data_IF_857836321638
#
_entry.id   IF_857836321638
#
_cell.length_a   1.000
_cell.length_b   1.000
_cell.length_c   1.000
_cell.angle_alpha   90.00
_cell.angle_beta   90.00
_cell.angle_gamma   90.00
#
_symmetry.space_group_name_H-M   'P 1'
#
loop_
_entity.id
_entity.type
_entity.pdbx_description
1 polymer ?
#
# COMPACT_ATOMS: atom_id res chain seq x y z
N UNK A 1 -8.31 -2.42 -32.99
CA UNK A 1 -7.95 -2.02 -31.06
C UNK A 1 -8.36 -2.77 -30.34
N UNK A 2 -7.75 -3.83 -30.14
CA UNK A 2 -8.25 -4.56 -28.91
C UNK A 2 -7.01 -4.40 -28.13
N UNK A 3 -5.92 -4.63 -28.00
CA UNK A 3 -4.81 -4.87 -27.24
C UNK A 3 -4.23 -3.82 -26.57
N UNK A 4 -4.65 -3.00 -26.06
CA UNK A 4 -4.74 -1.77 -25.06
C UNK A 4 -5.39 -2.11 -23.66
N UNK A 5 -6.57 -3.07 -23.57
CA UNK A 5 -7.19 -3.05 -22.63
C UNK A 5 -6.29 -4.35 -22.02
N UNK A 6 -5.82 -5.54 -22.48
CA UNK A 6 -5.38 -5.90 -21.67
C UNK A 6 -3.83 -5.54 -20.75
N UNK A 7 -3.37 -4.96 -21.54
CA UNK A 7 -2.17 -4.29 -20.96
C UNK A 7 -2.14 -3.74 -19.96
N UNK A 8 -3.46 -2.37 -19.85
CA UNK A 8 -4.04 -2.04 -18.71
C UNK A 8 -4.35 -2.85 -17.49
N UNK A 9 -5.05 -4.22 -17.82
CA UNK A 9 -4.75 -5.09 -16.90
C UNK A 9 -3.84 -5.64 -16.19
N UNK A 10 -2.89 -5.69 -16.85
CA UNK A 10 -1.95 -6.75 -16.14
C UNK A 10 -0.80 -5.51 -15.69
N UNK A 11 -0.82 -3.96 -15.80
CA UNK A 11 0.05 -3.36 -15.26
C UNK A 11 -1.43 -2.48 -13.87
N UNK A 12 -2.23 -2.83 -13.82
CA UNK A 12 -2.78 -2.44 -12.78
C UNK A 12 -2.58 -3.98 -11.65
N UNK A 13 -2.49 -5.07 -12.49
CA UNK A 13 -2.20 -6.23 -11.08
C UNK A 13 -0.61 -6.08 -10.56
N UNK A 14 0.20 -5.89 -11.64
CA UNK A 14 1.58 -5.41 -11.13
C UNK A 14 1.56 -4.23 -10.29
N UNK A 15 0.71 -3.61 -10.22
CA UNK A 15 0.99 -2.19 -9.04
C UNK A 15 0.59 -3.06 -8.08
N UNK A 16 -0.78 -3.61 -7.90
CA UNK A 16 -1.61 -4.13 -6.81
C UNK A 16 -0.21 -5.28 -5.99
N UNK A 17 0.42 -6.14 -6.53
CA UNK A 17 1.02 -6.89 -6.33
C UNK A 17 2.92 -6.62 -5.26
N UNK A 18 3.22 -4.97 -6.08
CA UNK A 18 3.84 -4.60 -5.72
C UNK A 18 3.61 -3.83 -4.36
N UNK A 19 2.34 -2.77 -4.37
CA UNK A 19 1.70 -2.62 -2.85
C UNK A 19 1.33 -3.58 -1.41
N UNK A 20 1.06 -4.81 -2.34
CA UNK A 20 1.03 -5.72 -0.96
C UNK A 20 2.42 -6.23 -0.37
N UNK A 21 3.26 -5.92 -1.62
CA UNK A 21 4.82 -6.02 -0.85
C UNK A 21 5.34 -5.06 0.08
N UNK A 22 5.11 -3.81 -0.12
CA UNK A 22 5.51 -2.66 0.47
C UNK A 22 4.46 -2.37 1.55
N UNK A 23 3.53 -3.03 1.63
CA UNK A 23 2.76 -3.12 3.22
C UNK A 23 3.08 -4.07 4.10
N UNK A 24 3.67 -4.47 3.56
CA UNK A 24 4.39 -6.12 4.27
C UNK A 24 5.83 -5.75 5.10
N UNK A 25 6.38 -4.78 3.95
CA UNK A 25 7.86 -4.16 4.59
C UNK A 25 7.54 -2.83 5.60
N UNK A 26 6.66 -1.90 5.49
CA UNK A 26 6.13 -1.16 6.11
C UNK A 26 5.60 -2.02 7.70
N UNK A 27 4.98 -2.30 7.54
CA UNK A 27 4.23 -3.64 8.68
C UNK A 27 5.62 -3.96 9.80
N UNK A 28 6.50 -4.55 9.06
CA UNK A 28 7.90 -4.93 9.30
C UNK A 28 8.74 -4.40 9.77
N UNK A 29 9.05 -2.72 9.57
CA UNK A 29 9.54 -1.66 10.30
C UNK A 29 8.69 -1.28 11.19
N UNK A 30 7.41 -1.09 11.24
CA UNK A 30 6.80 -1.01 12.58
C UNK A 30 6.87 -1.60 13.58
N UNK A 31 6.89 -3.32 13.27
CA UNK A 31 7.24 -3.84 14.35
C UNK A 31 8.67 -3.11 14.85
N UNK A 32 9.49 -3.45 14.28
CA UNK A 32 10.86 -3.05 14.76
C UNK A 32 11.22 -2.15 15.27
N UNK A 33 10.31 -0.43 15.12
CA UNK A 33 10.30 0.34 15.36
C UNK A 33 9.99 0.62 16.84
N UNK A 34 8.99 -0.28 16.97
CA UNK A 34 8.17 -0.36 18.36
C UNK A 34 9.28 -1.76 19.28
N UNK A 35 10.09 -2.05 19.01
CA UNK A 35 10.93 -2.97 19.90
C UNK A 35 11.89 -2.02 20.61
N UNK A 36 12.92 -0.85 19.34
CA UNK A 36 13.61 -0.22 19.17
C UNK A 36 13.19 1.28 19.88
N UNK A 37 12.00 1.56 20.51
CA UNK A 37 11.63 3.11 21.10
C UNK A 37 11.73 4.03 20.18
N UNK A 38 11.33 4.34 19.20
CA UNK A 38 11.03 5.61 18.37
C UNK A 38 9.83 5.82 18.25
N UNK A 39 9.12 6.81 18.88
CA UNK A 39 7.78 7.41 18.51
C UNK A 39 8.18 7.94 16.99
N UNK A 40 8.58 8.91 16.38
CA UNK A 40 8.42 9.55 15.55
C UNK A 40 8.77 8.69 14.17
N UNK A 41 9.64 7.07 14.69
CA UNK A 41 9.55 6.57 13.53
C UNK A 41 8.49 5.03 13.60
N UNK A 42 7.84 5.19 14.64
CA UNK A 42 6.14 4.57 14.52
C UNK A 42 5.32 5.14 13.85
N UNK A 43 5.57 7.10 14.26
CA UNK A 43 4.19 7.71 13.35
C UNK A 43 5.12 7.74 11.55
N UNK A 44 5.55 7.52 11.37
CA UNK A 44 6.34 7.56 9.91
C UNK A 44 5.90 6.15 9.13
N UNK A 45 6.19 4.61 9.57
CA UNK A 45 5.57 3.78 9.78
C UNK A 45 4.50 3.30 9.63
N UNK A 46 3.24 4.15 10.69
CA UNK A 46 1.97 4.01 10.49
C UNK A 46 1.55 5.03 9.41
N UNK A 47 1.93 6.39 8.96
CA UNK A 47 1.65 6.92 7.40
C UNK A 47 1.86 6.07 6.71
N UNK A 48 3.23 5.41 6.40
CA UNK A 48 3.21 4.73 5.12
C UNK A 48 2.36 3.80 5.01
N UNK A 49 2.13 2.99 5.82
CA UNK A 49 0.94 1.53 6.40
C UNK A 49 -0.42 2.57 5.67
N UNK A 50 -0.86 3.99 6.25
CA UNK A 50 -2.30 4.09 5.82
C UNK A 50 -2.12 4.20 4.07
N UNK A 51 -1.12 5.06 4.16
CA UNK A 51 -0.88 5.90 2.55
C UNK A 51 -0.85 4.69 1.50
N UNK A 52 -0.57 3.20 1.77
CA UNK A 52 -0.24 1.96 0.95
C UNK A 52 -1.82 1.42 0.82
N UNK A 53 -2.21 1.67 2.17
CA UNK A 53 -3.57 1.01 2.04
C UNK A 53 -4.82 1.60 1.15
N UNK A 54 -4.42 3.37 1.46
CA UNK A 54 -5.56 4.04 0.69
C UNK A 54 -5.51 3.51 -0.89
N UNK A 55 -3.85 3.90 -0.93
CA UNK A 55 -3.65 3.74 -3.05
C UNK A 55 -4.15 2.02 -3.12
N UNK A 56 -3.53 1.08 -2.73
CA UNK A 56 -4.15 -0.14 -2.76
C UNK A 56 -5.98 -0.36 -2.54
N UNK A 57 -6.62 0.31 -1.64
CA UNK A 57 -8.21 -0.24 -1.91
C UNK A 57 -8.71 1.07 -3.35
N UNK A 58 -8.31 2.49 -3.65
CA UNK A 58 -8.14 3.05 -4.81
C UNK A 58 -8.21 1.74 -6.15
N UNK A 59 -6.84 0.76 -5.78
CA UNK A 59 -6.40 0.18 -7.32
C UNK A 59 -7.34 -0.92 -7.47
N UNK A 60 -8.28 -1.63 -6.20
CA UNK A 60 -8.74 -2.32 -5.99
C UNK A 60 -10.63 -2.43 -6.01
N UNK A 61 -11.02 -0.84 -6.39
CA UNK A 61 -12.12 -0.28 -6.60
C UNK A 61 -12.85 0.04 -5.23
N UNK A 62 -12.35 -0.28 -4.56
CA UNK A 62 -12.52 0.56 -3.10
C UNK A 62 -12.64 1.58 -2.60
N UNK A 63 -14.04 2.37 -2.79
CA UNK A 63 -14.06 3.88 -2.63
C UNK A 63 -13.63 4.08 -1.45
N UNK A 64 -12.97 5.08 -0.62
CA UNK A 64 -13.39 5.50 0.34
C UNK A 64 -14.34 6.33 0.60
N UNK A 65 -15.20 6.07 1.21
CA UNK A 65 -16.59 6.82 1.51
C UNK A 65 -16.51 7.28 2.52
N UNK A 66 -16.60 8.64 2.23
CA UNK A 66 -16.52 9.97 3.96
C UNK A 66 -16.78 9.12 4.94
N UNK A 67 -16.26 8.33 5.66
CA UNK A 67 -17.29 8.41 6.95
C UNK A 67 -17.44 9.88 7.97
#
# INVERSE_FOLDING_TARGET
MESSKGIDVAKNIRIIEWLKAEMVGSVASLLRSMVNGGEDLIADCLAGIIMTAYILGKRVGVAYVRV
#
